data_IF_057676084687
#
_entry.id   IF_057676084687
#
_cell.length_a   1.000
_cell.length_b   1.000
_cell.length_c   1.000
_cell.angle_alpha   90.00
_cell.angle_beta   90.00
_cell.angle_gamma   90.00
#
_symmetry.space_group_name_H-M   'P 1'
#
loop_
_entity.id
_entity.type
_entity.pdbx_description
1 polymer ?
#
# COMPACT_ATOMS: atom_id res chain seq x y z
N UNK A 1 20.81 2.07 8.26
CA UNK A 1 21.31 0.55 8.19
C UNK A 1 21.55 0.57 7.14
N UNK A 2 22.94 0.20 6.66
CA UNK A 2 23.46 -0.16 4.75
C UNK A 2 23.13 -1.37 4.61
N UNK A 3 21.94 -1.93 3.84
CA UNK A 3 20.85 -2.80 3.01
C UNK A 3 22.08 -3.40 2.22
N UNK A 4 22.72 -2.62 1.15
CA UNK A 4 23.46 -2.97 0.31
C UNK A 4 24.59 -4.06 0.33
N UNK A 5 25.34 -3.87 2.20
CA UNK A 5 26.29 -4.91 2.65
C UNK A 5 25.25 -6.33 2.92
N UNK A 6 24.00 -6.46 2.84
CA UNK A 6 23.40 -7.57 3.37
C UNK A 6 22.62 -8.17 2.24
N UNK A 7 22.04 -7.29 0.98
CA UNK A 7 21.68 -7.77 0.66
C UNK A 7 21.33 -7.13 -0.89
N UNK A 8 21.29 -8.27 -2.07
CA UNK A 8 21.53 -7.82 -3.59
C UNK A 8 20.10 -8.08 -4.20
N UNK A 9 19.58 -6.55 -4.77
CA UNK A 9 18.31 -6.64 -5.86
C UNK A 9 18.59 -7.77 -7.17
N UNK A 10 18.12 -8.30 -7.36
CA UNK A 10 18.26 -9.25 -8.91
C UNK A 10 17.04 -8.44 -9.91
N UNK A 11 17.48 -8.80 -11.15
CA UNK A 11 16.23 -8.84 -12.23
C UNK A 11 15.09 -8.88 -12.07
N UNK A 12 14.98 -10.18 -11.32
CA UNK A 12 13.71 -10.54 -10.88
C UNK A 12 12.49 -9.83 -9.99
N UNK A 13 13.28 -8.93 -9.39
CA UNK A 13 12.44 -7.88 -8.27
C UNK A 13 12.77 -8.35 -6.79
N UNK A 14 13.50 -9.59 -6.67
CA UNK A 14 13.74 -10.14 -5.31
C UNK A 14 15.18 -9.75 -4.33
N UNK A 15 15.38 -9.80 -3.42
CA UNK A 15 16.32 -9.68 -2.70
C UNK A 15 16.93 -11.33 -2.34
N UNK A 16 18.30 -10.72 -2.21
CA UNK A 16 18.94 -12.44 -2.61
C UNK A 16 20.33 -11.67 -1.44
N UNK A 17 20.33 -12.78 -0.54
CA UNK A 17 21.78 -12.45 0.38
C UNK A 17 23.05 -12.27 -0.08
N UNK A 18 23.82 -10.79 0.32
CA UNK A 18 25.16 -10.95 -0.14
C UNK A 18 26.03 -11.53 0.18
N UNK A 19 26.98 -11.73 -0.66
CA UNK A 19 28.44 -12.70 -0.70
C UNK A 19 29.45 -11.93 0.99
N UNK A 20 29.09 -10.78 0.70
CA UNK A 20 29.45 -10.43 2.38
C UNK A 20 28.64 -10.70 3.47
N UNK A 21 27.77 -10.61 3.41
CA UNK A 21 26.61 -11.29 4.11
C UNK A 21 26.86 -12.59 4.50
N UNK A 22 27.34 -13.24 3.56
CA UNK A 22 26.93 -14.61 3.94
C UNK A 22 28.49 -15.55 4.22
N UNK A 23 29.49 -14.42 4.20
CA UNK A 23 30.83 -14.34 4.94
C UNK A 23 31.06 -14.87 6.49
N UNK A 24 30.05 -14.54 7.14
CA UNK A 24 29.93 -14.41 7.94
C UNK A 24 29.61 -15.75 9.26
N UNK A 25 30.52 -16.11 9.97
CA UNK A 25 30.30 -17.20 10.74
C UNK A 25 28.56 -17.78 11.13
N UNK A 26 27.97 -19.19 11.16
CA UNK A 26 26.55 -19.56 11.52
C UNK A 26 25.15 -18.87 11.21
N UNK A 27 25.07 -18.83 9.62
CA UNK A 27 23.65 -18.49 9.52
C UNK A 27 23.28 -20.32 8.58
N UNK A 28 22.56 -20.97 9.35
CA UNK A 28 21.92 -22.07 8.95
C UNK A 28 20.70 -21.62 8.08
N UNK A 29 20.23 -22.37 6.67
CA UNK A 29 19.00 -22.24 6.08
C UNK A 29 18.75 -20.59 4.86
N UNK A 30 20.43 -20.12 4.88
CA UNK A 30 20.51 -18.76 3.65
C UNK A 30 21.19 -19.26 2.84
N UNK A 31 20.91 -19.00 1.45
CA UNK A 31 21.76 -19.07 0.50
C UNK A 31 21.38 -18.05 -0.58
N UNK A 32 22.90 -17.79 -1.59
CA UNK A 32 22.17 -16.91 -2.63
C UNK A 32 22.12 -17.26 -3.68
N UNK A 33 21.28 -18.52 -3.89
CA UNK A 33 21.42 -19.19 -4.95
C UNK A 33 19.53 -19.01 -5.10
N UNK A 34 18.75 -18.86 -3.53
CA UNK A 34 17.28 -18.73 -3.66
C UNK A 34 16.78 -17.07 -2.94
N UNK A 35 15.80 -16.76 -3.28
CA UNK A 35 15.12 -15.10 -2.69
C UNK A 35 15.91 -14.93 -0.95
N UNK A 36 15.53 -14.35 -0.44
CA UNK A 36 15.51 -14.11 0.88
C UNK A 36 14.02 -13.57 1.38
N UNK A 37 13.86 -13.89 2.21
CA UNK A 37 11.95 -13.94 2.71
C UNK A 37 11.45 -14.96 2.30
N UNK A 38 9.78 -14.27 2.49
CA UNK A 38 9.14 -15.40 1.76
C UNK A 38 7.63 -14.60 2.19
N UNK A 39 6.81 -15.47 1.28
CA UNK A 39 4.94 -14.60 1.07
C UNK A 39 4.57 -14.62 2.39
N UNK A 40 3.98 -13.63 3.09
CA UNK A 40 3.58 -12.95 4.08
C UNK A 40 2.13 -13.14 3.41
N UNK A 41 0.50 -13.65 3.97
CA UNK A 41 -0.48 -13.19 3.15
C UNK A 41 -1.02 -12.42 4.30
N UNK A 42 -1.57 -11.15 4.70
CA UNK A 42 -2.62 -10.48 5.10
C UNK A 42 -3.56 -11.22 5.34
N UNK A 43 -4.10 -12.01 6.38
CA UNK A 43 -5.50 -12.48 6.48
C UNK A 43 -6.56 -11.39 6.21
N UNK A 44 -6.63 -10.23 6.65
CA UNK A 44 -7.89 -9.00 6.59
C UNK A 44 -7.31 -8.01 5.42
N UNK A 45 -6.76 -8.06 4.41
CA UNK A 45 -6.28 -7.32 3.12
C UNK A 45 -5.70 -8.50 2.37
N UNK A 46 -5.98 -8.40 1.00
CA UNK A 46 -6.27 -9.76 -0.05
C UNK A 46 -5.12 -9.20 -0.72
N UNK A 47 -3.88 -8.86 0.30
CA UNK A 47 -2.99 -8.14 -0.44
C UNK A 47 -2.17 -9.45 0.16
N UNK A 48 -0.40 -9.73 -0.91
CA UNK A 48 0.49 -10.50 -0.34
C UNK A 48 1.90 -9.44 -0.70
N UNK A 49 2.91 -10.13 0.89
CA UNK A 49 4.22 -9.02 1.37
C UNK A 49 5.22 -9.79 0.85
N UNK A 50 6.19 -9.92 0.34
CA UNK A 50 7.52 -10.47 0.57
C UNK A 50 8.20 -9.99 2.07
N UNK A 51 8.43 -10.64 3.07
CA UNK A 51 8.82 -10.48 4.28
C UNK A 51 9.96 -11.13 4.55
N UNK A 52 11.14 -10.36 5.23
CA UNK A 52 12.31 -10.89 5.03
C UNK A 52 12.80 -10.74 6.93
N UNK A 53 13.52 -11.59 7.33
CA UNK A 53 13.62 -11.42 8.92
C UNK A 53 14.95 -11.62 9.01
N UNK A 54 15.36 -10.38 10.00
CA UNK A 54 16.62 -10.24 9.91
C UNK A 54 17.36 -9.82 11.10
N UNK A 55 18.40 -9.68 12.05
CA UNK A 55 17.85 -9.39 13.31
C UNK A 55 17.30 -9.61 14.29
N UNK A 56 16.52 -10.74 14.64
CA UNK A 56 15.32 -10.40 14.78
C UNK A 56 14.36 -9.65 15.06
N UNK A 57 14.13 -8.89 13.95
CA UNK A 57 13.38 -7.81 13.04
C UNK A 57 12.27 -8.33 11.85
N UNK A 58 11.29 -8.28 11.43
CA UNK A 58 10.83 -8.66 10.29
C UNK A 58 10.29 -7.47 9.48
N UNK A 59 10.76 -7.74 7.99
CA UNK A 59 10.79 -6.10 7.58
C UNK A 59 9.93 -6.43 6.18
N UNK A 60 9.57 -5.70 5.34
CA UNK A 60 8.65 -5.74 4.16
C UNK A 60 10.06 -5.48 3.38
N UNK A 61 10.14 -6.53 1.84
CA UNK A 61 11.16 -6.16 1.15
C UNK A 61 11.06 -4.93 -0.05
N UNK A 62 9.85 -4.49 -0.27
CA UNK A 62 9.89 -3.37 -0.87
C UNK A 62 10.42 -2.02 -0.38
N UNK A 63 10.27 -2.44 1.38
CA UNK A 63 11.07 -1.19 1.86
C UNK A 63 12.50 -1.05 2.31
N UNK A 64 13.05 -2.39 2.49
CA UNK A 64 14.49 -2.95 2.02
C UNK A 64 14.87 -1.96 0.74
N UNK A 65 14.15 -2.39 -0.43
CA UNK A 65 14.57 -2.18 -1.89
C UNK A 65 14.26 -0.45 -1.53
N UNK A 66 13.64 0.09 -1.06
CA UNK A 66 13.18 1.51 -1.26
C UNK A 66 14.66 1.75 -0.77
N UNK A 67 14.81 1.73 0.25
CA UNK A 67 15.92 1.86 1.41
C UNK A 67 17.45 1.70 0.79
N UNK A 68 17.55 0.65 -0.51
CA UNK A 68 18.80 0.60 -1.32
C UNK A 68 18.96 1.96 -2.15
N UNK A 69 18.02 2.06 -2.70
CA UNK A 69 17.92 3.28 -4.10
C UNK A 69 18.36 4.67 -3.73
N UNK A 70 17.19 4.65 -2.20
CA UNK A 70 16.97 6.14 -2.12
C UNK A 70 17.14 6.63 -0.93
N UNK A 71 17.64 5.41 0.14
CA UNK A 71 17.91 5.81 1.64
C UNK A 71 16.59 5.43 2.44
N UNK A 72 16.90 6.20 3.59
CA UNK A 72 15.63 5.78 4.77
C UNK A 72 14.34 6.76 4.20
N UNK A 73 13.49 5.62 4.70
CA UNK A 73 12.01 6.28 4.71
C UNK A 73 11.45 7.07 5.35
N UNK A 74 11.47 8.43 5.30
CA UNK A 74 11.23 9.68 6.02
C UNK A 74 10.22 9.13 7.09
N UNK A 75 10.40 10.15 8.33
CA UNK A 75 9.07 9.68 9.63
C UNK A 75 7.79 9.94 8.68
N UNK A 76 6.42 9.03 9.12
CA UNK A 76 5.63 9.73 8.67
C UNK A 76 5.16 8.84 7.04
N UNK A 77 6.37 8.20 6.64
CA UNK A 77 6.08 7.97 5.42
C UNK A 77 5.83 6.47 5.08
N UNK A 78 5.14 5.99 3.80
CA UNK A 78 4.95 4.44 3.42
C UNK A 78 5.36 4.21 2.10
N UNK A 79 5.66 2.89 1.90
CA UNK A 79 6.12 2.75 0.28
C UNK A 79 5.08 1.97 0.17
N UNK A 80 4.65 2.36 -0.72
CA UNK A 80 3.06 1.94 -1.46
C UNK A 80 3.43 1.27 -2.97
N UNK A 81 2.76 0.64 -3.35
CA UNK A 81 2.98 -0.52 -4.67
C UNK A 81 1.76 0.58 -5.66
N UNK A 82 2.51 0.88 -6.89
CA UNK A 82 1.68 1.64 -7.80
C UNK A 82 0.46 0.49 -8.34
N UNK A 83 0.67 -0.39 -8.96
CA UNK A 83 -0.11 -1.49 -8.99
C UNK A 83 -1.29 -1.98 -7.95
N UNK A 84 -0.84 -2.43 -7.26
CA UNK A 84 -1.39 -2.81 -5.57
C UNK A 84 -1.03 -4.22 -5.66
N UNK A 85 -0.16 -4.62 -6.32
CA UNK A 85 0.49 -6.26 -5.95
C UNK A 85 1.80 -6.10 -5.36
N UNK A 86 1.48 -6.50 -4.09
CA UNK A 86 2.58 -6.40 -2.66
C UNK A 86 3.87 -7.45 -3.03
N UNK A 87 3.43 -8.16 -4.35
CA UNK A 87 4.92 -9.17 -4.80
C UNK A 87 5.61 -8.59 -5.62
N UNK A 88 4.94 -7.18 -6.23
CA UNK A 88 5.93 -6.68 -7.76
C UNK A 88 6.88 -5.74 -7.14
N UNK A 89 7.48 -5.97 -6.55
CA UNK A 89 8.93 -5.21 -5.82
C UNK A 89 10.09 -4.30 -6.91
N UNK A 90 9.04 -4.06 -8.55
CA UNK A 90 9.91 -3.52 -9.24
C UNK A 90 10.50 -1.87 -8.57
N UNK A 91 11.57 -1.50 -8.53
CA UNK A 91 11.42 -0.18 -8.30
C UNK A 91 10.82 1.07 -8.47
N UNK A 92 10.54 0.83 -10.15
CA UNK A 92 9.55 1.72 -11.10
C UNK A 92 7.81 1.32 -10.41
N UNK A 93 7.79 0.33 -10.08
CA UNK A 93 6.60 0.36 -9.22
C UNK A 93 6.39 0.55 -7.85
N UNK A 94 7.22 0.76 -7.04
CA UNK A 94 7.01 1.92 -5.89
C UNK A 94 7.09 3.37 -5.84
N UNK A 95 6.34 3.49 -4.70
CA UNK A 95 6.14 5.11 -4.54
C UNK A 95 6.53 5.30 -3.07
N UNK A 96 6.98 6.60 -2.82
CA UNK A 96 7.09 6.66 -1.43
C UNK A 96 5.55 8.13 -1.05
N UNK A 97 5.00 7.44 -0.39
CA UNK A 97 3.23 8.00 -0.04
C UNK A 97 3.38 8.47 1.42
N UNK A 98 2.39 9.72 1.56
CA UNK A 98 2.21 10.00 2.87
C UNK A 98 0.34 8.74 3.67
N UNK A 99 0.46 8.78 4.60
CA UNK A 99 -0.48 7.53 5.20
C UNK A 99 -1.91 8.25 4.66
N UNK A 100 -1.93 9.92 4.43
CA UNK A 100 -2.87 10.35 3.66
C UNK A 100 -2.79 9.83 2.37
N UNK A 101 -2.13 9.83 1.77
CA UNK A 101 -2.35 9.44 0.53
C UNK A 101 -2.17 8.22 0.11
N UNK A 102 -2.18 6.97 0.38
CA UNK A 102 -1.84 5.70 0.46
C UNK A 102 -3.24 5.46 0.86
N UNK A 103 -3.90 6.09 1.73
CA UNK A 103 -5.69 6.11 2.35
C UNK A 103 -6.62 6.14 1.31
N UNK A 104 -6.17 7.32 0.38
CA UNK A 104 -6.95 7.40 -1.12
C UNK A 104 -6.68 6.88 -2.14
N UNK A 105 -6.02 5.14 -1.91
CA UNK A 105 -6.05 4.49 -2.67
C UNK A 105 -6.43 3.03 -2.66
N UNK A 106 -7.30 3.59 -1.15
CA UNK A 106 -7.99 2.34 -0.52
C UNK A 106 -9.25 1.67 -1.50
N UNK A 107 -9.24 -0.34 -1.55
CA UNK A 107 -10.68 -0.45 -2.18
C UNK A 107 -11.78 0.12 -1.45
N UNK A 108 -12.86 -0.32 -2.00
CA UNK A 108 -14.31 -0.45 -1.20
C UNK A 108 -14.42 -1.48 -0.46
N UNK A 109 -14.78 -1.32 0.90
CA UNK A 109 -15.27 -2.04 2.03
C UNK A 109 -16.37 -3.20 1.19
N UNK A 110 -16.02 -4.67 1.88
CA UNK A 110 -16.90 -5.83 1.07
C UNK A 110 -18.34 -5.39 1.15
N UNK A 111 -18.90 -5.12 2.47
CA UNK A 111 -20.06 -4.50 2.90
C UNK A 111 -20.73 -3.13 2.04
N UNK A 112 -20.02 -2.59 1.45
CA UNK A 112 -20.15 -1.23 0.99
C UNK A 112 -21.98 -1.64 -0.27
N UNK A 113 -22.86 -0.98 0.13
CA UNK A 113 -23.99 -1.58 -0.58
C UNK A 113 -24.32 -0.38 -1.87
N UNK A 114 -23.84 0.54 -1.51
CA UNK A 114 -24.10 1.80 -2.45
C UNK A 114 -23.14 1.52 -3.54
N UNK A 115 -22.61 0.81 -4.21
CA UNK A 115 -21.13 0.33 -5.08
C UNK A 115 -20.71 1.59 -5.11
N UNK A 116 -20.41 2.44 -4.36
CA UNK A 116 -19.02 3.49 -4.41
C UNK A 116 -18.95 3.70 -3.07
N UNK A 117 -17.08 3.99 -2.95
CA UNK A 117 -17.03 4.28 -1.51
C UNK A 117 -17.67 6.03 -1.02
N UNK A 118 -17.42 5.92 0.17
CA UNK A 118 -18.26 7.86 0.24
C UNK A 118 -19.36 8.13 0.27
N UNK A 119 -20.14 6.73 -0.53
CA UNK A 119 -22.12 7.24 -0.25
C UNK A 119 -22.44 6.05 0.14
N UNK A 120 -23.74 6.78 1.11
CA UNK A 120 -24.31 5.61 1.87
C UNK A 120 -25.69 6.63 1.96
N UNK A 121 -26.88 5.38 2.45
CA UNK A 121 -27.98 5.77 2.57
C UNK A 121 -28.14 6.34 4.24
N UNK A 122 -28.84 7.61 4.28
CA UNK A 122 -28.69 8.27 5.67
C UNK A 122 -30.06 7.80 6.16
N UNK A 123 -30.33 6.79 7.15
CA UNK A 123 -32.02 7.13 7.99
C UNK A 123 -32.77 7.55 8.22
N UNK A 124 -32.14 8.68 8.73
CA UNK A 124 -33.09 10.04 8.94
C UNK A 124 -33.22 10.80 8.33
N UNK A 125 -32.18 11.09 7.79
CA UNK A 125 -33.34 11.97 6.59
C UNK A 125 -33.25 11.44 5.47
N UNK A 126 -33.74 10.12 4.93
CA UNK A 126 -33.99 9.18 4.35
C UNK A 126 -33.35 9.71 2.87
N UNK A 127 -32.38 9.97 3.36
CA UNK A 127 -31.60 10.54 2.02
C UNK A 127 -30.27 9.68 1.65
N UNK A 128 -29.64 9.61 0.52
CA UNK A 128 -28.48 9.32 -0.05
C UNK A 128 -27.67 10.86 0.37
N UNK A 129 -26.25 9.77 1.38
CA UNK A 129 -25.27 11.38 1.56
C UNK A 129 -24.25 10.82 1.19
N UNK A 130 -23.27 12.13 0.24
CA UNK A 130 -22.03 11.81 -0.09
C UNK A 130 -21.07 12.91 0.76
N UNK A 131 -19.93 11.77 0.79
CA UNK A 131 -18.44 12.40 1.54
C UNK A 131 -17.65 12.39 0.93
N UNK A 132 -16.62 12.53 1.22
CA UNK A 132 -15.40 12.47 0.91
C UNK A 132 -14.04 12.46 2.36
N UNK A 133 -12.93 12.59 2.52
CA UNK A 133 -12.03 12.23 3.25
C UNK A 133 -11.23 12.83 3.00
N UNK A 134 -10.22 14.15 3.75
CA UNK A 134 -8.88 14.83 2.80
C UNK A 134 -8.42 15.60 4.21
N UNK A 135 -6.89 15.51 4.01
CA UNK A 135 -6.20 15.44 5.55
C UNK A 135 -7.04 14.81 6.59
N UNK A 136 -7.23 13.59 6.71
CA UNK A 136 -7.87 13.04 8.42
C UNK A 136 -8.98 13.77 8.19
N UNK A 137 -9.85 14.74 7.75
CA UNK A 137 -11.08 14.98 7.87
C UNK A 137 -12.53 14.59 7.09
N UNK A 138 -13.40 14.24 7.34
CA UNK A 138 -14.78 13.86 6.53
C UNK A 138 -15.19 15.11 6.20
N UNK A 139 -15.42 15.30 5.08
CA UNK A 139 -16.01 16.48 4.47
C UNK A 139 -17.75 16.01 3.74
N UNK A 140 -18.88 16.22 4.12
CA UNK A 140 -19.82 16.42 3.49
C UNK A 140 -20.03 16.49 2.42
N UNK A 141 -20.30 16.33 1.60
CA UNK A 141 -20.82 16.65 -0.06
C UNK A 141 -22.34 17.20 -0.08
N UNK A 142 -23.25 16.70 0.93
CA UNK A 142 -24.20 16.63 0.65
C UNK A 142 -25.36 15.55 0.98
N UNK A 143 -26.81 16.13 0.58
CA UNK A 143 -27.77 14.86 1.12
C UNK A 143 -28.41 14.46 -0.52
N UNK A 144 -28.69 13.92 -0.97
CA UNK A 144 -29.50 13.28 -2.13
C UNK A 144 -30.60 12.10 -2.28
N UNK A 145 -31.86 12.81 -2.78
CA UNK A 145 -32.72 12.16 -3.08
C UNK A 145 -32.36 10.68 -3.64
N UNK A 146 -31.59 10.90 -4.99
CA UNK A 146 -31.04 10.08 -5.68
C UNK A 146 -30.00 9.25 -5.19
N UNK A 147 -29.72 8.17 -6.04
CA UNK A 147 -28.24 7.54 -5.71
C UNK A 147 -27.29 8.13 -6.86
N UNK A 148 -27.24 7.84 -7.97
CA UNK A 148 -26.74 8.39 -8.69
C UNK A 148 -25.94 9.98 -8.56
N UNK A 149 -27.05 11.01 -8.38
CA UNK A 149 -27.04 12.21 -7.83
C UNK A 149 -25.88 12.05 -6.59
N UNK A 150 -25.69 11.51 -5.69
CA UNK A 150 -24.53 11.13 -4.80
C UNK A 150 -23.26 10.74 -5.05
N UNK A 151 -23.71 9.77 -6.27
CA UNK A 151 -22.32 9.15 -6.73
C UNK A 151 -21.79 10.18 -7.70
N UNK A 152 -22.07 10.80 -8.01
CA UNK A 152 -22.04 11.65 -9.53
C UNK A 152 -20.93 13.09 -8.27
N UNK A 153 -21.65 13.70 -7.60
CA UNK A 153 -20.94 14.58 -6.49
C UNK A 153 -19.99 13.86 -6.26
N UNK A 154 -19.26 12.62 -5.48
CA UNK A 154 -18.55 11.71 -4.78
C UNK A 154 -17.80 11.98 -5.42
N UNK A 155 -17.97 11.50 -6.95
CA UNK A 155 -16.79 11.35 -7.86
C UNK A 155 -16.28 12.49 -8.79
N UNK A 156 -17.24 13.24 -8.56
CA UNK A 156 -16.27 14.53 -9.10
C UNK A 156 -15.39 15.14 -8.02
N UNK A 157 -15.61 15.30 -6.73
CA UNK A 157 -15.36 15.62 -5.77
C UNK A 157 -13.80 14.53 -5.30
N UNK A 158 -13.82 13.44 -5.67
CA UNK A 158 -12.60 12.48 -5.94
C UNK A 158 -11.42 13.12 -6.95
N UNK A 159 -11.95 14.11 -8.10
CA UNK A 159 -11.14 14.63 -8.92
C UNK A 159 -10.37 15.83 -8.44
N UNK A 160 -11.34 16.90 -7.68
CA UNK A 160 -11.06 17.71 -7.14
C UNK A 160 -9.99 17.68 -5.93
N UNK A 161 -10.10 16.58 -5.05
CA UNK A 161 -9.50 16.44 -3.76
C UNK A 161 -8.17 15.19 -4.32
N UNK A 162 -7.56 15.24 -5.62
CA UNK A 162 -6.53 14.02 -6.08
C UNK A 162 -6.76 12.83 -5.49
N UNK A 163 -7.77 11.84 -5.97
CA UNK A 163 -7.60 10.89 -5.52
C UNK A 163 -7.67 10.05 -6.32
N UNK A 164 -6.87 8.83 -6.82
CA UNK A 164 -6.29 8.33 -7.77
C UNK A 164 -7.89 7.43 -8.69
N UNK A 165 -7.56 7.44 -9.98
CA UNK A 165 -8.66 6.66 -10.67
C UNK A 165 -8.73 5.15 -10.10
N UNK A 166 -7.85 4.70 -9.02
CA UNK A 166 -7.96 3.00 -8.97
C UNK A 166 -8.64 3.08 -7.39
N UNK A 167 -9.31 4.29 -6.68
CA UNK A 167 -9.88 4.47 -5.78
C UNK A 167 -11.29 3.72 -5.75
N UNK A 168 -11.71 2.82 -5.01
CA UNK A 168 -13.12 2.11 -4.80
C UNK A 168 -13.22 1.08 -5.86
N UNK A 169 -12.14 0.53 -6.32
CA UNK A 169 -12.39 -0.69 -7.05
C UNK A 169 -12.39 -1.36 -6.56
#
# INVERSE_FOLDING_TARGET
>A
MNWNEVFVLKDDGLLYWSDQYLSRPKMFNISKEKPAGHIFKDKNRKTSYIIIRYQDKIYAAHRIIWEMFYGEIPSGMQIDHKDGNGLNNSIDNLRLVSLGENLKNKSKYTNNTSGCAGVSWHKTHKKWVAYISDAGKRINLGYFKSLDDAIAVRREAEKTYGYHENHGR
#
